data_IF_368248908860
#
_entry.id   IF_368248908860
#
_cell.length_a   1.000
_cell.length_b   1.000
_cell.length_c   1.000
_cell.angle_alpha   90.00
_cell.angle_beta   90.00
_cell.angle_gamma   90.00
#
_symmetry.space_group_name_H-M   'P 1'
#
loop_
_entity.id
_entity.type
_entity.pdbx_description
1 polymer ?
#
# COMPACT_ATOMS: atom_id res chain seq x y z
N UNK A 1 -2.44 -6.36 -2.18
CA UNK A 1 -3.36 -6.18 -3.42
C UNK A 1 -2.46 -5.33 -4.02
N UNK A 2 -3.02 -4.75 -5.44
CA UNK A 2 -2.40 -3.42 -5.97
C UNK A 2 -3.19 -2.73 -6.13
N UNK A 3 -2.43 -1.25 -6.68
CA UNK A 3 -3.23 -0.25 -7.42
C UNK A 3 -2.27 0.35 -8.82
N UNK A 4 -2.74 0.72 -9.62
CA UNK A 4 -2.11 1.42 -10.81
C UNK A 4 -2.57 2.83 -11.15
N UNK A 5 -1.47 3.54 -11.24
CA UNK A 5 -1.33 4.96 -10.98
C UNK A 5 -0.41 5.67 -12.29
N UNK A 6 -0.60 6.48 -13.04
CA UNK A 6 0.63 7.28 -14.15
C UNK A 6 2.26 7.19 -13.47
N UNK A 7 3.27 7.01 -13.97
CA UNK A 7 4.70 7.18 -13.39
C UNK A 7 4.80 8.50 -12.85
N UNK A 8 4.19 9.60 -13.55
CA UNK A 8 4.25 10.86 -13.13
C UNK A 8 3.75 11.16 -12.01
N UNK A 9 2.96 10.15 -10.95
CA UNK A 9 1.98 10.27 -9.81
C UNK A 9 3.24 9.76 -8.87
N UNK A 10 3.76 8.54 -9.18
CA UNK A 10 4.71 7.73 -8.33
C UNK A 10 4.95 7.95 -7.47
N UNK A 11 5.38 9.35 -6.82
CA UNK A 11 6.16 10.12 -5.91
C UNK A 11 4.85 10.59 -4.87
N UNK A 12 4.28 11.31 -5.77
CA UNK A 12 3.28 11.66 -4.56
C UNK A 12 1.96 10.60 -4.12
N UNK A 13 1.94 9.91 -4.93
CA UNK A 13 0.59 8.51 -4.47
C UNK A 13 1.53 7.61 -3.38
N UNK A 14 3.14 7.54 -3.58
CA UNK A 14 3.94 6.55 -2.34
C UNK A 14 3.76 7.71 -0.85
N UNK A 15 3.90 9.36 -1.31
CA UNK A 15 3.50 9.75 0.19
C UNK A 15 2.39 9.78 0.63
N UNK A 16 1.03 9.73 0.09
CA UNK A 16 -0.35 10.23 -0.05
C UNK A 16 -0.45 8.29 0.73
N UNK A 17 0.47 7.29 0.51
CA UNK A 17 0.18 5.85 0.99
C UNK A 17 1.14 5.88 2.41
N UNK A 18 1.86 6.33 2.60
CA UNK A 18 2.58 6.34 3.75
C UNK A 18 1.72 7.06 4.55
N UNK A 19 1.26 8.46 4.59
CA UNK A 19 -0.19 8.45 5.42
C UNK A 19 -0.74 8.37 5.77
N UNK A 20 -1.49 7.79 4.96
CA UNK A 20 -3.04 7.23 5.01
C UNK A 20 -2.98 5.65 5.83
N UNK A 21 -1.79 5.05 4.92
CA UNK A 21 -1.24 3.62 5.59
C UNK A 21 -0.82 4.05 6.99
N UNK A 22 0.57 4.48 6.89
CA UNK A 22 0.72 4.81 8.16
C UNK A 22 1.56 3.28 8.42
N UNK A 23 1.67 3.10 9.65
CA UNK A 23 2.53 1.85 10.31
C UNK A 23 1.95 0.60 9.60
N UNK A 24 0.92 0.59 9.23
CA UNK A 24 -0.14 -1.03 8.80
C UNK A 24 0.54 -1.19 7.16
N UNK A 25 1.64 -0.32 6.44
CA UNK A 25 2.26 -0.63 5.17
C UNK A 25 3.65 -1.28 5.88
N UNK A 26 3.81 -2.04 5.66
CA UNK A 26 4.99 -3.55 5.71
C UNK A 26 6.02 -3.19 4.24
N UNK A 27 5.53 -3.53 3.22
CA UNK A 27 6.47 -3.51 2.26
C UNK A 27 5.08 -3.11 1.15
N UNK A 28 5.62 -2.21 0.16
CA UNK A 28 5.05 -2.02 -1.28
C UNK A 28 5.83 -2.04 -2.53
N UNK A 29 5.91 -2.81 -3.41
CA UNK A 29 6.46 -2.85 -4.42
C UNK A 29 6.39 -1.73 -5.80
N UNK A 30 6.91 -1.10 -6.16
CA UNK A 30 6.69 -0.30 -7.36
C UNK A 30 7.05 -1.00 -8.77
N UNK A 31 6.35 -1.47 -9.21
CA UNK A 31 6.39 -1.89 -10.67
C UNK A 31 6.05 -0.47 -11.90
N UNK A 32 7.33 -0.53 -12.28
CA UNK A 32 7.06 0.83 -13.87
C UNK A 32 6.93 0.31 -14.53
N UNK A 33 5.47 0.46 -15.41
CA UNK A 33 5.93 -0.07 -16.80
C UNK A 33 6.37 1.34 -17.33
N UNK A 34 7.41 1.39 -18.46
CA UNK A 34 7.80 2.69 -18.68
C UNK A 34 7.26 2.40 -20.54
N UNK A 35 6.59 1.32 -21.04
CA UNK A 35 5.86 1.45 -22.24
C UNK A 35 4.68 2.04 -22.24
N UNK A 36 4.00 2.38 -21.24
CA UNK A 36 2.68 2.72 -20.66
C UNK A 36 2.63 3.52 -20.10
N UNK A 37 3.67 4.12 -19.00
CA UNK A 37 3.97 5.43 -18.51
C UNK A 37 2.88 4.94 -16.86
N UNK A 38 2.91 3.94 -16.67
CA UNK A 38 1.50 3.74 -15.72
C UNK A 38 3.16 2.50 -15.00
N UNK A 39 2.58 2.67 -13.23
CA UNK A 39 3.11 2.18 -12.21
C UNK A 39 2.29 1.18 -11.72
N UNK A 40 2.53 0.14 -11.12
CA UNK A 40 1.17 -0.77 -10.26
C UNK A 40 2.17 -1.03 -8.67
N UNK A 41 1.71 -0.44 -7.76
CA UNK A 41 1.72 -0.90 -6.56
C UNK A 41 1.26 -2.27 -5.93
N UNK A 42 2.30 -2.92 -5.81
CA UNK A 42 1.39 -3.85 -4.39
C UNK A 42 1.93 -3.47 -3.36
N UNK A 43 0.39 -3.73 -2.83
CA UNK A 43 0.95 -3.38 -1.37
C UNK A 43 0.44 -4.98 -0.11
N UNK A 44 1.32 -5.13 0.39
CA UNK A 44 1.13 -5.80 1.76
C UNK A 44 0.25 -5.40 2.94
N UNK A 45 -0.76 -6.35 3.20
CA UNK A 45 -1.63 -5.32 4.09
C UNK A 45 -1.87 -7.01 5.00
N UNK A 46 -2.67 -6.66 6.69
CA UNK A 46 -3.22 -7.60 7.71
C UNK A 46 -4.46 -7.75 6.55
N UNK A 47 -5.14 -9.17 6.48
CA UNK A 47 -6.98 -9.16 5.75
C UNK A 47 -7.17 -8.53 6.59
N UNK A 48 -7.56 -8.05 7.43
CA UNK A 48 -8.64 -7.12 8.40
C UNK A 48 -9.05 -5.95 8.07
N UNK A 49 -7.67 -5.68 7.81
CA UNK A 49 -7.45 -3.88 7.28
C UNK A 49 -7.69 -3.75 6.45
N UNK A 50 -7.83 -4.82 4.72
CA UNK A 50 -7.75 -4.32 3.65
C UNK A 50 -9.03 -3.65 3.04
N UNK A 51 -10.10 -3.47 3.87
CA UNK A 51 -11.45 -2.86 3.39
C UNK A 51 -10.65 -1.51 3.85
N UNK A 52 -10.45 -0.97 5.23
CA UNK A 52 -10.11 0.35 5.76
C UNK A 52 -9.07 1.03 4.80
N UNK A 53 -8.14 0.03 4.15
CA UNK A 53 -7.25 0.43 3.18
C UNK A 53 -7.75 0.90 2.15
N UNK A 54 -8.47 0.11 1.58
CA UNK A 54 -9.28 0.24 -0.25
C UNK A 54 -9.74 1.98 0.11
N UNK A 55 -10.76 1.81 1.26
CA UNK A 55 -11.68 2.84 1.42
C UNK A 55 -11.16 4.29 1.62
N UNK A 56 -9.68 4.57 2.49
CA UNK A 56 -8.74 5.03 2.64
C UNK A 56 -8.05 5.63 1.51
N UNK A 57 -7.61 4.77 0.73
CA UNK A 57 -7.22 5.50 -0.90
C UNK A 57 -7.89 5.83 -1.63
N UNK A 58 -9.12 5.03 -1.67
CA UNK A 58 -10.58 6.22 -2.87
C UNK A 58 -10.81 6.76 -2.07
N UNK A 59 -10.26 7.63 -1.08
CA UNK A 59 -10.51 9.30 -0.57
C UNK A 59 -9.42 9.86 -0.94
N UNK A 60 -8.20 9.84 -1.11
CA UNK A 60 -7.46 10.34 -1.52
C UNK A 60 -6.62 10.35 -2.72
N UNK A 61 -7.31 9.29 -3.63
CA UNK A 61 -7.39 8.90 -4.97
C UNK A 61 -8.17 8.22 -5.60
N UNK A 62 -9.16 9.45 -5.90
CA UNK A 62 -10.30 8.54 -6.45
C UNK A 62 -10.72 7.98 -7.49
N UNK A 63 -9.78 8.17 -8.36
CA UNK A 63 -9.44 6.88 -9.31
C UNK A 63 -8.80 5.82 -9.65
N UNK A 64 -7.95 5.37 -8.18
CA UNK A 64 -7.67 4.62 -7.91
C UNK A 64 -7.57 2.87 -8.54
N UNK A 65 -7.37 2.59 -9.55
CA UNK A 65 -7.83 1.42 -10.14
C UNK A 65 -6.91 0.05 -8.98
N UNK A 66 -7.57 -0.59 -8.40
CA UNK A 66 -7.51 -1.90 -7.25
C UNK A 66 -7.29 -3.04 -8.30
N UNK A 67 -5.93 -3.69 -8.44
CA UNK A 67 -6.00 -5.05 -9.21
C UNK A 67 -6.58 -6.40 -8.15
N UNK A 68 -6.15 -7.63 -8.57
CA UNK A 68 -6.36 -8.55 -7.93
C UNK A 68 -6.09 -8.78 -6.60
N UNK A 69 -6.35 -9.13 -5.32
CA UNK A 69 -5.88 -9.04 -3.82
C UNK A 69 -6.01 -10.84 -3.40
N UNK A 70 -4.48 -11.00 -3.77
CA UNK A 70 -3.92 -12.40 -3.13
C UNK A 70 -3.17 -12.16 -1.89
N UNK A 71 -3.16 -13.29 -1.45
CA UNK A 71 -2.68 -13.73 -0.30
C UNK A 71 -1.16 -13.90 -0.30
N UNK A 72 -0.37 -13.04 0.62
CA UNK A 72 0.87 -12.93 0.54
C UNK A 72 1.17 -14.67 0.67
N UNK A 73 2.70 -15.25 0.35
CA UNK A 73 3.23 -16.29 0.41
C UNK A 73 4.43 -16.00 2.00
N UNK A 74 4.43 -14.79 2.69
CA UNK A 74 5.45 -14.27 2.93
C UNK A 74 5.08 -14.48 5.04
N UNK A 75 5.63 -15.58 5.73
CA UNK A 75 5.07 -15.39 6.78
C UNK A 75 4.76 -14.22 7.84
N UNK A 76 3.82 -14.39 8.71
CA UNK A 76 3.38 -13.25 8.97
C UNK A 76 4.11 -12.63 10.39
N UNK A 77 5.51 -13.09 10.70
CA UNK A 77 6.73 -12.95 11.54
C UNK A 77 7.71 -12.22 10.91
N UNK A 78 7.94 -12.11 9.69
CA UNK A 78 8.59 -11.36 8.58
C UNK A 78 8.22 -9.69 8.26
N UNK A 79 6.82 -9.61 8.61
CA UNK A 79 6.69 -8.34 8.70
C UNK A 79 6.91 -7.58 9.73
N UNK A 80 7.75 -5.79 10.16
CA UNK A 80 8.19 -5.48 10.51
C UNK A 80 6.88 -5.18 11.44
N UNK A 81 7.21 -5.52 12.75
CA UNK A 81 5.71 -4.93 13.69
C UNK A 81 5.87 -3.44 13.47
N UNK A 82 5.08 -2.35 13.42
CA UNK A 82 4.47 -1.48 13.40
C UNK A 82 5.16 -1.07 14.70
N UNK A 83 5.95 0.01 14.85
CA UNK A 83 6.35 0.46 16.05
C UNK A 83 5.75 0.29 17.55
N UNK A 84 5.46 -0.62 18.46
CA UNK A 84 4.54 -0.48 19.33
C UNK A 84 5.50 0.51 20.28
N UNK A 85 4.80 1.77 20.21
CA UNK A 85 5.26 2.94 20.71
C UNK A 85 5.04 2.53 22.69
N UNK A 86 5.86 2.37 23.00
CA UNK A 86 6.28 1.44 24.68
C UNK A 86 5.58 2.83 25.38
N UNK A 87 4.56 3.18 25.69
CA UNK A 87 3.99 3.63 26.88
C UNK A 87 3.94 3.25 27.87
N UNK A 88 5.84 3.65 28.37
CA UNK A 88 5.75 3.72 29.74
C UNK A 88 5.17 4.54 30.52
N UNK A 89 4.39 3.63 31.93
CA UNK A 89 4.77 4.31 32.82
C UNK A 89 5.18 3.81 33.95
#
# INVERSE_FOLDING_TARGET
MSIRVGTENLTEVRRLLHRVLGPALDIYTAVIDNKTGQACLQLELAKACVSDAMSSIMRVLPAAEFGTIRRSARAPESRSPATRMRTTD
#
